data_IF_302576777393
#
_entry.id   IF_302576777393
#
_cell.length_a   1.000
_cell.length_b   1.000
_cell.length_c   1.000
_cell.angle_alpha   90.00
_cell.angle_beta   90.00
_cell.angle_gamma   90.00
#
_symmetry.space_group_name_H-M   'P 1'
#
loop_
_entity.id
_entity.type
_entity.pdbx_description
1 polymer ?
#
# COMPACT_ATOMS: atom_id res chain seq x y z
N UNK A 1 -28.44 -10.87 -25.98
CA UNK A 1 -27.49 -11.78 -25.59
C UNK A 1 -26.76 -11.31 -24.22
N UNK A 2 -26.69 -12.17 -23.43
CA UNK A 2 -25.48 -11.72 -22.03
C UNK A 2 -24.20 -11.45 -22.55
N UNK A 3 -23.90 -10.33 -23.13
CA UNK A 3 -22.27 -10.03 -23.08
C UNK A 3 -21.48 -11.03 -21.79
N UNK A 4 -20.84 -12.05 -21.89
CA UNK A 4 -20.10 -12.29 -20.56
C UNK A 4 -19.47 -11.31 -20.28
N UNK A 5 -19.60 -11.22 -18.33
CA UNK A 5 -18.82 -10.25 -17.78
C UNK A 5 -17.52 -10.67 -17.65
N UNK A 6 -16.72 -11.94 -17.75
CA UNK A 6 -15.64 -12.70 -17.97
C UNK A 6 -14.80 -12.25 -19.44
N UNK A 7 -14.13 -11.57 -19.75
CA UNK A 7 -13.11 -11.80 -20.73
C UNK A 7 -12.52 -12.96 -21.01
N UNK A 8 -11.36 -12.94 -19.93
CA UNK A 8 -10.48 -14.05 -20.02
C UNK A 8 -10.32 -14.53 -18.37
N UNK A 9 -10.16 -15.64 -18.69
CA UNK A 9 -9.52 -16.77 -17.19
C UNK A 9 -8.52 -17.32 -17.05
N UNK A 10 -7.52 -16.71 -16.49
CA UNK A 10 -6.25 -17.99 -15.99
C UNK A 10 -6.34 -18.67 -15.05
N UNK A 11 -5.84 -19.66 -15.23
CA UNK A 11 -5.90 -20.74 -13.69
C UNK A 11 -4.21 -20.92 -14.02
N UNK A 12 -3.32 -20.74 -12.69
CA UNK A 12 -2.20 -21.49 -12.61
C UNK A 12 -2.46 -22.73 -11.20
N UNK A 13 -1.07 -23.38 -11.55
CA UNK A 13 -0.89 -24.18 -10.72
C UNK A 13 0.28 -24.35 -10.29
N UNK A 14 0.98 -24.36 -8.54
CA UNK A 14 2.37 -24.28 -8.52
C UNK A 14 2.76 -22.69 -8.69
N UNK A 15 1.64 -21.67 -8.96
CA UNK A 15 2.25 -20.64 -8.83
C UNK A 15 1.24 -19.69 -8.96
N UNK A 16 1.59 -18.16 -8.56
CA UNK A 16 0.71 -17.41 -8.33
C UNK A 16 1.53 -15.94 -8.96
N UNK A 17 1.38 -15.97 -10.30
CA UNK A 17 2.17 -15.01 -11.38
C UNK A 17 1.08 -13.79 -10.73
N UNK A 18 0.41 -13.46 -10.83
CA UNK A 18 -0.68 -11.92 -10.39
C UNK A 18 -0.13 -11.49 -9.30
N UNK A 19 -0.26 -11.88 -7.83
CA UNK A 19 0.14 -11.81 -6.87
C UNK A 19 1.98 -11.54 -6.74
N UNK A 20 2.34 -12.02 -7.54
CA UNK A 20 4.25 -12.29 -7.86
C UNK A 20 3.95 -10.78 -8.39
N UNK A 21 3.88 -10.26 -9.28
CA UNK A 21 3.71 -8.89 -9.95
C UNK A 21 3.31 -7.87 -9.84
N UNK A 22 2.09 -8.07 -8.63
CA UNK A 22 1.53 -7.29 -7.67
C UNK A 22 2.63 -6.93 -6.69
N UNK A 23 3.39 -7.86 -6.07
CA UNK A 23 4.44 -7.63 -4.73
C UNK A 23 5.53 -6.92 -5.29
N UNK A 24 5.70 -7.03 -6.60
CA UNK A 24 7.00 -6.32 -7.68
C UNK A 24 6.91 -5.27 -7.54
N UNK A 25 5.56 -4.50 -8.01
CA UNK A 25 5.32 -3.16 -8.03
C UNK A 25 5.16 -2.32 -7.11
N UNK A 26 5.00 -3.07 -5.96
CA UNK A 26 4.47 -2.54 -4.39
C UNK A 26 5.45 -2.04 -3.26
N UNK A 27 6.72 -2.51 -4.21
CA UNK A 27 8.04 -2.69 -2.91
C UNK A 27 7.72 -4.01 -1.93
N UNK A 28 6.87 -4.53 -1.90
CA UNK A 28 6.40 -5.45 -0.61
C UNK A 28 7.03 -6.89 -1.01
N UNK A 29 8.09 -7.37 -0.48
CA UNK A 29 9.02 -8.65 -1.01
C UNK A 29 7.91 -9.78 -0.51
N UNK A 30 6.83 -9.50 -1.19
CA UNK A 30 6.51 -11.42 -1.25
C UNK A 30 7.44 -11.98 -1.27
N UNK A 31 7.81 -13.64 -0.99
CA UNK A 31 8.56 -14.29 -1.56
C UNK A 31 7.61 -15.26 -2.45
N UNK A 32 8.64 -15.82 -3.56
CA UNK A 32 7.71 -15.88 -5.04
C UNK A 32 7.13 -17.65 -4.63
N UNK A 33 5.72 -17.26 -4.04
CA UNK A 33 5.34 -18.27 -3.32
C UNK A 33 5.04 -19.84 -4.81
N UNK A 34 5.93 -20.43 -4.88
CA UNK A 34 5.74 -21.49 -5.97
C UNK A 34 5.68 -23.15 -5.29
N UNK A 35 5.01 -23.71 -5.83
CA UNK A 35 4.98 -25.24 -4.90
C UNK A 35 3.75 -25.49 -4.95
N UNK A 36 3.55 -27.40 -5.36
CA UNK A 36 2.33 -28.27 -5.80
C UNK A 36 1.19 -27.36 -4.81
N UNK A 37 1.04 -26.98 -3.73
CA UNK A 37 0.03 -26.52 -3.03
C UNK A 37 -0.03 -25.42 -3.13
N UNK A 38 0.04 -24.52 -3.92
CA UNK A 38 -0.81 -22.90 -4.43
C UNK A 38 -1.21 -23.23 -5.88
N UNK A 39 -2.26 -22.14 -6.33
CA UNK A 39 -2.63 -22.07 -7.48
C UNK A 39 -3.32 -20.52 -7.26
N UNK A 40 -3.54 -20.32 -8.45
CA UNK A 40 -4.37 -18.60 -8.12
C UNK A 40 -5.45 -18.90 -9.84
N UNK A 41 -6.36 -18.33 -9.66
CA UNK A 41 -7.74 -18.11 -10.72
C UNK A 41 -7.67 -16.45 -10.49
N UNK A 42 -7.02 -16.03 -11.80
CA UNK A 42 -7.08 -14.45 -12.53
C UNK A 42 -8.06 -14.31 -13.25
N UNK A 43 -9.57 -13.92 -13.05
CA UNK A 43 -10.03 -13.09 -13.93
C UNK A 43 -10.06 -12.01 -14.79
N UNK A 44 -10.09 -11.91 -15.78
CA UNK A 44 -10.25 -10.24 -16.42
C UNK A 44 -12.09 -10.12 -16.80
N UNK A 45 -12.04 -9.48 -15.90
CA UNK A 45 -13.45 -8.91 -15.92
C UNK A 45 -13.57 -7.74 -17.55
N UNK A 46 -14.53 -7.67 -18.09
CA UNK A 46 -15.21 -6.44 -19.08
C UNK A 46 -14.96 -5.07 -18.71
N UNK A 47 -15.02 -3.99 -19.48
CA UNK A 47 -14.11 -2.36 -18.89
C UNK A 47 -15.13 -2.28 -18.11
N UNK A 48 -15.03 -1.14 -16.82
CA UNK A 48 -15.52 -0.91 -16.14
C UNK A 48 -17.43 0.18 -16.43
N UNK A 49 -16.90 0.79 -17.62
CA UNK A 49 -18.27 1.41 -18.27
C UNK A 49 -19.14 0.25 -18.85
N UNK A 50 -18.67 -1.12 -19.32
CA UNK A 50 -19.60 -1.52 -19.51
C UNK A 50 -20.68 -2.67 -18.94
N UNK A 51 -20.56 -2.31 -17.60
CA UNK A 51 -20.34 -3.54 -16.78
C UNK A 51 -21.51 -2.95 -15.09
N UNK A 52 -22.53 -4.41 -14.54
CA UNK A 52 -23.33 -3.25 -13.89
C UNK A 52 -22.82 -3.28 -12.87
N UNK A 53 -21.86 -3.76 -12.05
CA UNK A 53 -21.25 -3.62 -10.82
C UNK A 53 -19.25 -3.89 -10.86
N UNK A 54 -19.02 -3.48 -9.84
CA UNK A 54 -17.54 -2.94 -9.80
C UNK A 54 -16.71 -4.34 -9.62
N UNK A 55 -15.72 -4.11 -9.63
CA UNK A 55 -14.21 -5.37 -9.39
C UNK A 55 -14.54 -5.91 -8.01
N UNK A 56 -14.91 -5.32 -6.57
CA UNK A 56 -15.25 -5.63 -5.30
C UNK A 56 -16.29 -6.35 -5.35
N UNK A 57 -17.30 -6.30 -5.81
CA UNK A 57 -19.27 -6.82 -6.13
C UNK A 57 -18.78 -7.99 -6.56
N UNK A 58 -17.83 -8.09 -7.54
CA UNK A 58 -18.04 -9.53 -8.32
C UNK A 58 -16.62 -10.35 -7.01
N UNK A 59 -15.79 -9.79 -6.88
CA UNK A 59 -15.14 -10.53 -6.08
C UNK A 59 -15.55 -11.24 -4.50
N UNK A 60 -16.81 -9.85 -3.98
CA UNK A 60 -17.63 -10.78 -3.05
C UNK A 60 -18.76 -11.97 -3.47
N UNK A 61 -19.49 -11.69 -4.82
CA UNK A 61 -20.19 -12.96 -5.18
C UNK A 61 -19.54 -14.14 -5.28
N UNK A 62 -18.05 -13.98 -5.50
CA UNK A 62 -17.31 -14.95 -5.84
C UNK A 62 -17.21 -15.73 -4.43
N UNK A 63 -16.08 -14.63 -3.78
CA UNK A 63 -16.06 -15.28 -2.08
C UNK A 63 -17.87 -16.13 -2.29
N UNK A 64 -18.96 -15.42 -1.93
CA UNK A 64 -20.29 -16.13 -1.45
C UNK A 64 -20.51 -17.17 -2.31
N UNK A 65 -20.01 -17.35 -3.22
CA UNK A 65 -20.49 -18.79 -4.03
C UNK A 65 -19.36 -19.68 -4.17
N UNK A 66 -18.12 -19.78 -3.71
CA UNK A 66 -17.02 -20.21 -3.20
C UNK A 66 -17.84 -21.38 -1.66
N UNK A 67 -17.88 -20.43 -1.07
CA UNK A 67 -18.03 -20.26 0.47
C UNK A 67 -16.52 -21.27 0.92
N UNK A 68 -16.20 -21.55 2.52
CA UNK A 68 -15.81 -22.07 3.16
C UNK A 68 -14.93 -23.77 2.38
N UNK A 69 -13.47 -23.68 2.00
CA UNK A 69 -13.04 -24.42 1.44
C UNK A 69 -12.01 -25.01 2.57
N UNK A 70 -12.34 -26.62 3.14
CA UNK A 70 -11.62 -27.18 4.43
C UNK A 70 -10.24 -27.54 3.93
N UNK A 71 -10.21 -27.53 2.57
CA UNK A 71 -8.71 -28.32 2.10
C UNK A 71 -7.64 -27.19 1.88
N UNK A 72 -8.24 -26.06 1.85
CA UNK A 72 -7.61 -24.52 1.81
C UNK A 72 -6.91 -23.88 3.04
N UNK A 73 -5.57 -23.89 3.55
CA UNK A 73 -5.55 -22.99 4.38
C UNK A 73 -5.56 -21.58 4.16
N UNK A 74 -5.03 -20.94 3.26
CA UNK A 74 -4.97 -19.57 2.72
C UNK A 74 -6.13 -19.71 2.05
N UNK A 75 -7.87 -18.93 1.38
CA UNK A 75 -8.06 -18.42 0.19
C UNK A 75 -8.81 -17.23 0.16
N UNK A 76 -8.12 -15.90 -0.25
CA UNK A 76 -8.11 -14.53 -0.58
C UNK A 76 -8.36 -14.49 -1.97
N UNK A 77 -9.71 -13.90 -1.82
CA UNK A 77 -10.60 -12.32 -3.18
C UNK A 77 -9.76 -11.12 -3.38
N UNK A 78 -8.93 -10.88 -4.54
CA UNK A 78 -8.73 -9.81 -4.98
C UNK A 78 -9.39 -9.65 -5.28
N UNK A 79 -9.67 -7.25 -5.63
CA UNK A 79 -9.65 -7.10 -6.67
C UNK A 79 -9.22 -5.74 -6.88
N UNK A 80 -8.30 -5.35 -6.36
CA UNK A 80 -7.39 -4.09 -6.77
C UNK A 80 -6.30 -4.46 -7.53
N UNK A 81 -6.10 -3.84 -8.62
CA UNK A 81 -5.05 -3.41 -9.43
C UNK A 81 -3.86 -3.22 -8.77
N UNK A 82 -3.77 -2.21 -8.07
CA UNK A 82 -2.62 -1.99 -7.59
C UNK A 82 -2.84 -2.00 -5.44
N UNK A 83 -2.42 -2.99 -4.81
CA UNK A 83 -2.50 -2.91 -3.60
C UNK A 83 -0.86 -2.74 -3.21
N UNK A 84 -0.95 -1.64 -2.17
CA UNK A 84 0.09 -1.24 -1.57
C UNK A 84 0.46 -1.77 -0.51
N UNK A 85 -0.03 -3.44 0.02
CA UNK A 85 -0.42 -4.36 0.70
C UNK A 85 -1.60 -4.20 1.48
N UNK A 86 -1.68 -5.75 2.17
CA UNK A 86 -2.67 -5.73 2.69
C UNK A 86 -3.06 -4.71 3.63
N UNK A 87 -4.65 -4.63 4.13
CA UNK A 87 -5.30 -3.41 4.19
C UNK A 87 -4.90 -3.03 5.89
N UNK A 88 -4.73 -4.35 6.74
CA UNK A 88 -3.70 -4.58 8.09
C UNK A 88 -2.44 -5.97 7.87
N UNK A 89 -1.58 -5.32 8.26
CA UNK A 89 -0.39 -6.00 8.46
C UNK A 89 0.30 -5.54 9.74
N UNK A 90 0.11 -6.52 11.04
CA UNK A 90 1.02 -6.36 11.70
C UNK A 90 1.86 -7.39 11.61
N UNK A 91 3.41 -6.37 11.88
CA UNK A 91 4.72 -7.37 12.02
C UNK A 91 4.93 -8.04 13.65
N UNK A 92 5.23 -9.03 14.04
CA UNK A 92 5.27 -9.00 15.54
C UNK A 92 6.33 -9.51 15.58
N UNK A 93 7.67 -9.65 16.41
CA UNK A 93 9.05 -9.52 16.69
C UNK A 93 8.99 -10.49 17.97
N UNK A 94 9.64 -11.69 17.67
CA UNK A 94 10.35 -11.59 19.01
C UNK A 94 11.46 -12.75 18.99
N UNK A 95 12.12 -13.23 20.22
CA UNK A 95 13.47 -14.02 20.40
C UNK A 95 12.84 -15.79 20.63
N UNK A 96 11.06 -15.67 21.78
CA UNK A 96 10.85 -16.70 21.83
C UNK A 96 10.28 -17.35 20.51
N UNK A 97 9.92 -18.53 19.68
CA UNK A 97 9.42 -18.77 18.71
C UNK A 97 8.13 -19.19 18.85
N UNK A 98 7.54 -19.88 20.43
CA UNK A 98 6.16 -20.33 20.85
C UNK A 98 5.54 -19.19 21.22
N UNK A 99 6.53 -18.52 21.91
CA UNK A 99 5.72 -16.94 22.15
C UNK A 99 4.92 -16.01 21.34
N UNK A 100 6.35 -15.83 19.71
CA UNK A 100 5.39 -15.75 18.82
C UNK A 100 4.69 -15.62 18.23
N UNK A 101 4.43 -17.32 18.21
CA UNK A 101 3.05 -17.75 17.40
C UNK A 101 1.68 -18.21 18.19
N UNK A 102 2.01 -18.14 19.07
CA UNK A 102 0.29 -17.78 20.62
C UNK A 102 0.20 -16.23 20.64
N UNK A 103 1.20 -15.36 20.09
CA UNK A 103 1.08 -14.26 19.75
C UNK A 103 0.48 -13.98 18.73
N UNK A 104 0.23 -14.11 17.66
CA UNK A 104 0.31 -14.46 16.17
C UNK A 104 -0.91 -14.62 16.21
N UNK A 105 -1.76 -16.06 16.87
CA UNK A 105 -2.89 -16.54 16.89
C UNK A 105 -3.84 -15.62 17.83
N UNK A 106 -3.38 -15.22 19.24
CA UNK A 106 -4.00 -14.16 19.67
C UNK A 106 -4.79 -12.87 19.22
N UNK A 107 -3.72 -12.93 18.18
CA UNK A 107 -3.90 -11.19 17.35
C UNK A 107 -5.27 -11.70 16.64
N UNK A 108 -4.92 -13.00 15.59
CA UNK A 108 -5.98 -13.73 15.06
C UNK A 108 -7.20 -12.88 15.11
N UNK A 109 -7.19 -14.14 16.24
CA UNK A 109 -8.74 -14.07 17.27
C UNK A 109 -9.37 -13.05 17.65
N UNK A 110 -8.22 -11.76 18.08
CA UNK A 110 -8.71 -10.65 18.08
C UNK A 110 -9.70 -10.16 17.30
N UNK A 111 -8.56 -10.07 15.44
CA UNK A 111 -9.12 -9.35 14.72
C UNK A 111 -10.38 -10.19 14.11
N UNK A 112 -10.74 -11.05 14.03
CA UNK A 112 -11.87 -11.91 14.02
C UNK A 112 -13.02 -11.85 14.64
N UNK A 113 -12.82 -11.31 15.92
CA UNK A 113 -14.21 -10.59 16.76
C UNK A 113 -14.90 -9.19 15.81
N UNK A 114 -13.99 -8.82 15.11
CA UNK A 114 -14.51 -7.21 14.11
C UNK A 114 -15.48 -8.51 12.49
N UNK A 115 -16.70 -8.17 12.55
CA UNK A 115 -17.45 -8.62 11.25
C UNK A 115 -16.99 -7.97 10.25
N UNK A 116 -16.28 -6.28 9.99
CA UNK A 116 -15.75 -6.46 8.59
C UNK A 116 -14.52 -6.98 8.23
N UNK A 117 -13.43 -7.62 9.30
CA UNK A 117 -11.91 -8.26 8.93
C UNK A 117 -12.35 -9.39 8.15
N UNK A 118 -11.62 -9.64 7.45
CA UNK A 118 -11.76 -10.74 6.09
C UNK A 118 -10.35 -11.19 6.01
N UNK A 119 -10.52 -12.44 5.22
CA UNK A 119 -8.86 -12.94 4.92
C UNK A 119 -7.90 -12.85 5.84
N UNK A 120 -8.06 -13.14 7.22
CA UNK A 120 -7.35 -13.35 8.52
C UNK A 120 -5.65 -14.01 7.70
N UNK A 121 -4.96 -14.07 8.61
CA UNK A 121 -3.77 -15.38 7.69
C UNK A 121 -2.58 -14.37 8.92
N UNK A 122 -1.60 -15.34 8.92
CA UNK A 122 -0.37 -15.12 9.35
C UNK A 122 0.92 -15.70 8.37
N UNK A 123 1.79 -15.07 8.64
CA UNK A 123 3.26 -15.71 7.72
C UNK A 123 3.63 -17.26 8.57
N UNK A 124 3.15 -17.75 9.27
CA UNK A 124 3.66 -18.58 9.87
C UNK A 124 3.05 -20.01 8.67
N UNK A 125 2.94 -19.82 7.70
CA UNK A 125 2.86 -20.86 6.67
C UNK A 125 3.65 -22.30 7.43
N UNK A 126 3.00 -23.00 7.72
CA UNK A 126 3.65 -24.53 8.03
C UNK A 126 3.51 -25.37 6.36
N UNK A 127 5.06 -24.99 6.01
CA UNK A 127 5.21 -26.14 5.07
C UNK A 127 4.54 -27.79 4.01
N UNK A 128 5.02 -27.86 3.99
CA UNK A 128 4.30 -29.26 2.98
C UNK A 128 5.02 -30.41 4.34
N UNK A 129 4.34 -31.60 4.58
CA UNK A 129 4.51 -32.51 5.33
C UNK A 129 6.06 -32.86 4.34
N UNK A 130 6.83 -33.13 5.69
CA UNK A 130 8.35 -33.32 5.20
C UNK A 130 8.92 -34.79 6.35
N UNK A 131 9.27 -35.76 5.36
CA UNK A 131 9.66 -36.83 5.99
C UNK A 131 11.44 -36.34 5.96
N UNK A 132 11.64 -36.12 7.78
CA UNK A 132 12.55 -35.81 8.33
C UNK A 132 13.76 -37.76 8.69
N UNK A 133 14.53 -37.87 8.03
CA UNK A 133 15.41 -38.78 8.27
C UNK A 133 16.76 -38.68 9.09
N UNK A 134 16.76 -39.31 10.25
CA UNK A 134 17.45 -39.30 11.20
C UNK A 134 18.36 -41.09 11.10
N UNK A 135 19.13 -40.33 11.42
CA UNK A 135 20.64 -41.96 11.10
C UNK A 135 20.64 -42.60 12.41
N UNK A 136 20.92 -43.81 12.56
CA UNK A 136 20.84 -44.61 13.84
C UNK A 136 22.47 -44.61 14.06
N UNK A 137 22.53 -44.56 15.88
CA UNK A 137 23.77 -44.78 16.13
C UNK A 137 24.56 -45.80 15.30
N UNK A 138 24.30 -47.16 14.99
CA UNK A 138 24.70 -48.07 14.91
C UNK A 138 25.12 -47.66 13.73
N UNK A 139 24.39 -47.00 12.25
CA UNK A 139 24.91 -47.09 11.11
C UNK A 139 25.94 -45.65 11.39
N UNK A 140 25.64 -45.13 11.85
CA UNK A 140 26.46 -43.67 12.04
C UNK A 140 28.16 -44.62 12.50
N UNK A 141 28.10 -45.43 13.26
CA UNK A 141 29.25 -46.08 14.28
C UNK A 141 30.41 -47.01 12.71
N UNK A 142 29.08 -47.43 11.66
CA UNK A 142 29.69 -47.68 10.70
C UNK A 142 30.36 -46.81 9.41
N UNK A 143 30.42 -45.53 10.11
CA UNK A 143 30.76 -44.11 9.31
C UNK A 143 30.00 -44.03 8.17
N UNK A 144 28.52 -44.46 8.25
CA UNK A 144 27.48 -43.36 7.13
C UNK A 144 27.50 -41.97 7.74
N UNK A 145 27.26 -41.23 7.27
CA UNK A 145 27.11 -39.81 7.74
C UNK A 145 25.89 -39.04 7.26
N UNK A 146 24.89 -38.44 7.82
CA UNK A 146 23.87 -37.70 7.64
C UNK A 146 24.18 -37.11 6.17
N UNK A 147 24.31 -36.77 5.94
CA UNK A 147 24.88 -35.90 4.08
C UNK A 147 25.03 -36.96 3.46
N UNK A 148 25.40 -38.02 3.54
CA UNK A 148 25.60 -38.74 2.58
C UNK A 148 24.18 -40.11 2.39
N UNK A 149 23.31 -40.45 3.87
CA UNK A 149 21.83 -41.41 3.31
C UNK A 149 21.19 -40.25 2.80
N UNK A 150 21.52 -38.57 3.05
CA UNK A 150 20.03 -37.68 2.52
C UNK A 150 20.78 -37.39 1.14
N UNK A 151 21.96 -37.63 0.63
CA UNK A 151 21.82 -37.44 -0.97
C UNK A 151 21.59 -39.01 -1.56
N UNK A 152 22.03 -39.96 -0.86
CA UNK A 152 21.55 -41.07 -1.79
C UNK A 152 19.78 -40.97 -2.12
N UNK A 153 19.34 -40.80 -0.75
CA UNK A 153 17.56 -40.70 -0.81
C UNK A 153 17.19 -39.59 -1.62
N UNK A 154 18.06 -38.56 -1.84
CA UNK A 154 17.12 -37.77 -2.76
C UNK A 154 17.71 -37.66 -4.10
N UNK A 155 19.01 -38.36 -4.50
CA UNK A 155 19.28 -38.78 -5.62
C UNK A 155 18.17 -39.81 -5.76
N UNK A 156 17.37 -40.64 -5.67
CA UNK A 156 17.17 -41.45 -5.71
C UNK A 156 15.72 -41.06 -6.20
N UNK A 157 14.94 -40.30 -5.53
CA UNK A 157 13.09 -39.78 -5.53
C UNK A 157 13.53 -38.31 -6.23
N UNK A 158 14.03 -37.31 -5.90
CA UNK A 158 14.16 -36.27 -6.89
C UNK A 158 15.16 -36.47 -7.94
N UNK A 159 16.47 -36.93 -8.05
CA UNK A 159 17.02 -37.30 -9.04
C UNK A 159 18.23 -36.38 -9.15
N UNK A 160 19.50 -36.80 -9.78
CA UNK A 160 20.98 -36.44 -9.93
C UNK A 160 20.47 -36.07 -11.13
N UNK A 161 21.21 -34.41 -11.48
CA UNK A 161 21.45 -34.16 -12.95
C UNK A 161 22.65 -34.84 -13.60
N UNK A 162 22.72 -35.42 -14.44
CA UNK A 162 23.66 -36.39 -15.11
C UNK A 162 24.35 -35.30 -15.79
N UNK A 163 23.76 -34.69 -17.19
CA UNK A 163 24.03 -34.07 -17.83
C UNK A 163 23.03 -32.75 -18.25
N UNK A 164 23.66 -31.39 -18.67
CA UNK A 164 22.67 -30.51 -19.42
C UNK A 164 23.03 -30.32 -20.82
N UNK A 165 22.55 -30.25 -21.49
CA UNK A 165 22.69 -30.25 -23.10
C UNK A 165 21.52 -28.85 -23.51
N UNK A 166 22.52 -27.78 -24.22
CA UNK A 166 21.59 -26.53 -24.70
C UNK A 166 21.66 -27.37 -26.53
N UNK A 167 19.91 -27.45 -26.29
CA UNK A 167 19.72 -27.32 -27.48
C UNK A 167 18.69 -25.73 -28.68
N UNK A 168 19.32 -25.37 -29.35
CA UNK A 168 18.72 -24.53 -29.73
C UNK A 168 18.67 -23.27 -28.73
N UNK A 169 17.54 -22.50 -28.28
CA UNK A 169 16.94 -21.74 -27.19
C UNK A 169 16.31 -22.67 -25.85
N UNK A 170 16.85 -23.89 -25.82
CA UNK A 170 16.08 -24.60 -24.66
C UNK A 170 17.12 -25.10 -23.86
N UNK A 171 17.42 -25.44 -22.76
CA UNK A 171 18.51 -25.77 -21.46
C UNK A 171 17.93 -26.76 -21.31
N UNK A 172 18.51 -28.16 -21.92
CA UNK A 172 17.83 -29.83 -21.74
C UNK A 172 18.24 -30.20 -20.44
N UNK A 173 17.67 -30.75 -19.34
CA UNK A 173 18.39 -31.14 -18.27
C UNK A 173 18.22 -32.63 -18.16
N UNK A 174 19.19 -33.78 -18.06
CA UNK A 174 18.58 -35.17 -18.33
C UNK A 174 19.07 -35.45 -16.37
N UNK A 175 18.07 -36.42 -16.51
CA UNK A 175 18.01 -36.45 -14.95
C UNK A 175 17.73 -38.04 -14.48
N UNK A 176 18.40 -38.28 -13.54
CA UNK A 176 18.52 -40.10 -13.57
C UNK A 176 17.83 -39.81 -12.16
N UNK A 177 17.02 -40.64 -12.04
CA UNK A 177 16.01 -40.71 -10.66
C UNK A 177 14.97 -42.15 -11.11
N UNK A 178 14.80 -42.56 -9.87
CA UNK A 178 13.44 -43.93 -9.51
C UNK A 178 12.65 -43.49 -10.71
N UNK A 179 11.80 -44.45 -10.83
CA UNK A 179 10.61 -44.57 -11.62
C UNK A 179 9.41 -43.93 -11.10
N UNK A 180 8.52 -42.81 -11.37
CA UNK A 180 7.32 -42.17 -10.92
C UNK A 180 6.63 -43.29 -9.73
N UNK A 181 6.38 -44.25 -10.31
CA UNK A 181 5.78 -45.64 -9.32
C UNK A 181 6.09 -45.87 -8.16
N UNK A 182 7.81 -45.98 -8.29
CA UNK A 182 8.34 -46.10 -7.10
C UNK A 182 8.81 -44.60 -5.84
N UNK A 183 8.91 -43.61 -6.70
CA UNK A 183 8.89 -42.78 -6.21
C UNK A 183 7.50 -42.25 -5.17
N UNK A 184 6.23 -42.93 -5.41
CA UNK A 184 4.96 -42.54 -4.93
C UNK A 184 4.71 -43.19 -3.54
N UNK A 185 5.31 -43.94 -3.15
CA UNK A 185 5.32 -45.09 -2.04
C UNK A 185 6.50 -44.80 -0.71
N UNK A 186 5.77 -44.69 0.59
CA UNK A 186 6.82 -44.45 1.31
C UNK A 186 7.55 -46.14 1.62
N UNK A 187 6.93 -47.06 1.40
CA UNK A 187 7.60 -48.33 1.31
C UNK A 187 8.62 -48.43 0.55
N UNK A 188 8.96 -48.15 -0.72
CA UNK A 188 9.90 -48.19 -1.60
C UNK A 188 11.32 -47.12 -0.73
N UNK A 189 11.05 -45.97 -0.04
CA UNK A 189 11.83 -45.99 0.59
C UNK A 189 12.58 -46.88 1.94
N UNK A 190 11.70 -47.50 2.91
CA UNK A 190 11.63 -48.22 3.48
C UNK A 190 12.66 -49.22 2.95
N UNK A 191 12.27 -49.71 1.73
CA UNK A 191 12.96 -50.78 1.18
C UNK A 191 13.96 -50.52 0.59
N UNK A 192 14.07 -49.00 0.55
CA UNK A 192 15.99 -48.86 -0.44
C UNK A 192 17.14 -49.30 0.40
N UNK A 193 18.09 -49.55 -0.74
CA UNK A 193 19.30 -50.15 -0.10
C UNK A 193 19.76 -48.56 -0.08
N UNK A 194 20.42 -48.76 1.01
CA UNK A 194 22.16 -47.64 1.27
C UNK A 194 23.32 -48.57 1.23
N UNK A 195 23.76 -47.46 0.97
CA UNK A 195 25.25 -47.58 0.11
C UNK A 195 26.69 -47.09 1.46
N UNK A 196 26.30 -48.11 2.36
CA UNK A 196 27.72 -47.59 2.93
C UNK A 196 29.47 -47.26 2.38
N UNK A 197 30.06 -46.89 3.38
CA UNK A 197 31.52 -46.26 2.64
C UNK A 197 32.49 -47.50 2.51
N UNK A 198 32.13 -48.64 3.08
CA UNK A 198 32.52 -50.09 2.74
C UNK A 198 32.48 -51.03 1.40
N UNK A 199 31.06 -50.12 0.79
CA UNK A 199 30.47 -50.81 -0.58
C UNK A 199 29.55 -51.38 -0.21
N UNK A 200 29.27 -51.84 0.53
CA UNK A 200 28.04 -53.11 1.43
C UNK A 200 26.48 -52.10 1.33
N UNK A 201 25.90 -52.67 0.96
CA UNK A 201 24.60 -52.09 0.86
C UNK A 201 23.52 -53.17 2.03
N UNK A 202 22.69 -51.99 2.59
CA UNK A 202 21.85 -52.09 4.03
C UNK A 202 20.16 -51.88 3.65
N UNK A 203 19.59 -51.76 3.98
CA UNK A 203 18.35 -51.38 3.82
C UNK A 203 18.50 -50.95 4.39
N UNK A 204 17.13 -49.70 3.89
CA UNK A 204 17.23 -48.21 4.73
C UNK A 204 16.58 -48.49 6.21
N UNK A 205 15.92 -48.95 6.71
CA UNK A 205 14.92 -49.23 8.08
C UNK A 205 16.42 -50.00 8.72
N UNK A 206 16.97 -50.37 8.66
CA UNK A 206 18.57 -50.70 9.61
C UNK A 206 19.25 -49.19 9.70
N UNK A 207 19.39 -48.35 8.81
CA UNK A 207 20.49 -47.50 8.68
C UNK A 207 19.53 -46.42 9.53
N UNK A 208 18.82 -45.66 9.22
CA UNK A 208 17.62 -44.25 9.56
C UNK A 208 15.91 -44.82 10.19
N UNK A 209 15.87 -44.01 10.29
CA UNK A 209 14.52 -43.87 11.03
C UNK A 209 13.94 -42.65 10.39
N UNK A 210 12.35 -42.74 9.81
CA UNK A 210 12.16 -41.85 9.35
C UNK A 210 10.93 -41.20 10.46
N UNK A 211 10.91 -39.64 10.35
CA UNK A 211 9.74 -39.43 11.57
C UNK A 211 9.03 -37.90 10.19
N UNK A 212 7.79 -37.99 10.53
CA UNK A 212 7.01 -37.07 9.98
C UNK A 212 6.74 -35.63 10.52
N UNK A 213 7.23 -34.77 9.82
CA UNK A 213 6.85 -33.13 10.83
C UNK A 213 6.60 -32.17 9.49
N UNK A 214 6.43 -31.21 9.88
CA UNK A 214 6.21 -30.24 9.01
C UNK A 214 7.00 -28.88 9.31
N UNK A 215 7.70 -28.69 7.80
CA UNK A 215 9.07 -27.66 8.18
C UNK A 215 8.01 -26.08 7.97
N UNK A 216 8.77 -24.98 8.27
CA UNK A 216 8.55 -24.09 7.76
C UNK A 216 8.73 -23.12 6.66
N UNK A 217 8.13 -23.01 5.61
CA UNK A 217 8.53 -22.83 4.15
C UNK A 217 9.84 -21.32 3.87
N UNK A 218 9.47 -20.77 5.26
CA UNK A 218 10.18 -19.58 5.40
C UNK A 218 10.45 -19.36 6.88
N UNK A 219 11.65 -18.00 6.98
CA UNK A 219 11.96 -17.81 8.31
C UNK A 219 12.44 -16.30 8.21
N UNK A 220 11.31 -15.76 8.21
CA UNK A 220 11.31 -14.24 8.24
C UNK A 220 11.91 -13.65 9.56
N UNK A 221 13.08 -12.54 9.42
CA UNK A 221 13.88 -11.98 10.66
C UNK A 221 14.29 -10.64 9.84
N UNK A 222 13.65 -9.64 11.49
CA UNK A 222 13.78 -8.06 10.97
C UNK A 222 14.62 -8.19 12.27
N UNK A 223 15.50 -6.69 12.06
CA UNK A 223 16.82 -6.30 12.99
C UNK A 223 16.67 -8.09 14.06
N UNK A 224 17.50 -8.82 13.26
CA UNK A 224 17.92 -10.19 14.08
C UNK A 224 17.35 -11.16 14.48
N UNK A 225 15.57 -10.58 14.84
CA UNK A 225 14.91 -11.14 15.91
C UNK A 225 13.77 -11.90 14.25
N UNK A 226 13.22 -12.83 14.94
CA UNK A 226 12.19 -13.39 14.06
C UNK A 226 11.08 -13.01 14.11
N UNK A 227 10.56 -12.66 12.93
CA UNK A 227 9.08 -11.90 12.30
C UNK A 227 8.17 -12.49 11.86
N UNK A 228 6.88 -12.39 12.40
CA UNK A 228 5.73 -13.15 11.35
C UNK A 228 4.83 -12.03 11.33
N UNK A 229 4.23 -11.66 10.36
CA UNK A 229 3.12 -11.19 9.83
C UNK A 229 1.90 -11.54 9.67
N UNK A 230 0.72 -10.53 10.69
CA UNK A 230 -0.23 -11.16 10.79
C UNK A 230 -1.15 -9.90 10.06
N UNK A 231 -1.85 -10.63 8.91
CA UNK A 231 -2.05 -9.89 7.66
C UNK A 231 -4.10 -9.88 7.88
N UNK A 232 -4.45 -9.31 7.21
CA UNK A 232 -6.05 -9.20 6.86
C UNK A 232 -6.56 -7.80 6.18
N UNK A 233 -7.54 -8.29 5.55
CA UNK A 233 -8.80 -7.19 4.69
C UNK A 233 -9.72 -6.91 5.72
N UNK A 234 -9.87 -5.96 4.45
CA UNK A 234 -11.39 -4.78 5.49
C UNK A 234 -12.21 -4.85 4.22
N UNK A 235 -13.54 -5.06 4.75
CA UNK A 235 -14.58 -5.36 3.80
C UNK A 235 -15.49 -3.84 3.92
N UNK A 236 -14.95 -3.18 2.94
CA UNK A 236 -15.60 -1.57 3.12
C UNK A 236 -16.78 -1.45 2.92
N UNK A 237 -17.34 -2.16 2.57
CA UNK A 237 -18.93 -1.73 2.48
C UNK A 237 -19.23 -2.14 3.80
N UNK A 238 -18.84 -2.49 5.20
CA UNK A 238 -19.22 -2.92 6.18
C UNK A 238 -18.60 -1.98 7.15
N UNK A 239 -17.04 -1.56 6.93
CA UNK A 239 -16.52 -0.70 7.76
C UNK A 239 -15.12 0.15 7.16
N UNK A 240 -14.71 0.65 7.97
CA UNK A 240 -13.78 1.66 7.77
C UNK A 240 -12.30 1.24 8.27
N UNK A 241 -11.15 1.33 7.35
CA UNK A 241 -10.26 0.35 7.66
C UNK A 241 -9.43 1.83 8.39
N UNK A 242 -9.50 2.80 8.94
CA UNK A 242 -8.44 3.70 9.11
C UNK A 242 -9.51 3.82 10.93
N UNK A 243 -10.63 3.59 11.09
CA UNK A 243 -11.14 2.90 12.65
C UNK A 243 -10.69 1.80 13.19
N UNK A 244 -10.86 1.09 12.35
CA UNK A 244 -10.40 -0.56 13.09
C UNK A 244 -8.48 -0.19 13.09
N UNK A 245 -7.84 0.80 12.56
CA UNK A 245 -6.28 0.58 12.71
C UNK A 245 -6.16 1.29 13.82
N UNK A 246 -7.50 2.48 14.06
CA UNK A 246 -6.88 3.44 15.18
C UNK A 246 -7.25 2.48 16.86
N UNK A 247 -8.58 1.85 16.27
CA UNK A 247 -8.61 0.51 17.61
C UNK A 247 -7.88 -0.60 17.82
N UNK A 248 -6.64 -1.23 16.87
CA UNK A 248 -5.83 -2.01 16.98
C UNK A 248 -4.61 -0.74 17.88
N UNK A 249 -4.26 -0.06 17.08
CA UNK A 249 -3.40 0.69 17.63
C UNK A 249 -3.54 1.03 19.29
N UNK A 250 -4.89 1.39 19.69
CA UNK A 250 -4.75 2.03 21.06
C UNK A 250 -5.52 0.74 22.04
N UNK A 251 -6.41 -0.06 21.64
CA UNK A 251 -6.64 -1.08 22.58
C UNK A 251 -6.04 -2.78 22.36
N UNK A 252 -5.84 -3.37 21.30
CA UNK A 252 -5.47 -4.55 20.69
C UNK A 252 -4.41 -4.71 20.94
N UNK A 253 -3.25 -4.00 20.40
CA UNK A 253 -1.73 -4.13 20.54
C UNK A 253 -1.48 -3.74 21.99
N UNK A 254 -1.21 -2.81 22.68
CA UNK A 254 -1.13 -2.70 24.34
C UNK A 254 -1.02 -3.67 24.97
N UNK A 255 -2.85 -4.40 24.77
CA UNK A 255 -3.06 -5.52 25.26
C UNK A 255 -2.34 -7.07 25.24
N UNK A 256 -2.18 -7.03 23.71
CA UNK A 256 -0.94 -7.87 23.05
C UNK A 256 0.41 -7.93 23.87
N UNK A 257 0.75 -6.56 24.23
CA UNK A 257 2.24 -6.21 24.91
C UNK A 257 2.16 -6.85 26.69
N UNK A 258 0.95 -6.78 27.14
CA UNK A 258 1.11 -6.76 28.51
C UNK A 258 1.08 -8.59 28.60
N UNK A 259 0.19 -9.17 27.56
CA UNK A 259 -0.22 -10.83 27.51
C UNK A 259 1.40 -11.56 27.26
N UNK A 260 1.75 -11.03 26.20
CA UNK A 260 3.05 -11.65 25.57
C UNK A 260 4.60 -10.34 25.61
N UNK A 261 5.40 -10.13 26.83
CA UNK A 261 6.17 -8.91 26.90
C UNK A 261 7.15 -8.93 26.34
N UNK A 262 7.62 -10.65 25.95
CA UNK A 262 8.86 -10.76 24.64
C UNK A 262 8.05 -10.34 23.27
N UNK A 263 7.32 -10.23 22.84
CA UNK A 263 6.58 -9.77 21.57
C UNK A 263 6.88 -8.44 21.28
N UNK A 264 7.60 -7.83 20.54
CA UNK A 264 7.15 -6.41 19.62
C UNK A 264 6.58 -6.36 18.64
N UNK A 265 5.97 -4.85 18.71
CA UNK A 265 5.19 -5.42 17.11
C UNK A 265 5.27 -3.72 16.52
N UNK A 266 4.78 -4.04 15.21
CA UNK A 266 4.84 -2.81 14.03
C UNK A 266 4.19 -3.02 13.09
N UNK A 267 3.83 -1.80 12.72
CA UNK A 267 2.61 -1.52 11.14
C UNK A 267 3.70 -1.99 10.08
N UNK A 268 3.62 -2.51 9.22
CA UNK A 268 3.80 -3.06 7.99
C UNK A 268 2.46 -2.54 6.55
N UNK A 269 3.02 -2.64 5.54
CA UNK A 269 2.00 -2.15 4.50
C UNK A 269 1.60 -1.24 4.25
N UNK A 270 0.58 -1.10 3.60
CA UNK A 270 -0.12 0.22 3.55
C UNK A 270 -0.37 1.46 4.24
N UNK A 271 -0.43 0.84 5.61
CA UNK A 271 -0.28 1.92 6.71
C UNK A 271 0.46 2.21 7.27
N UNK A 272 2.15 1.78 7.03
CA UNK A 272 3.10 2.49 7.14
C UNK A 272 3.75 3.25 6.03
N UNK A 273 3.52 2.90 5.33
CA UNK A 273 3.35 3.20 3.40
C UNK A 273 2.72 4.95 3.75
N UNK A 274 1.39 4.74 4.01
CA UNK A 274 0.72 6.21 3.99
C UNK A 274 1.17 7.39 4.94
N UNK A 275 1.56 6.33 6.32
CA UNK A 275 2.25 7.58 7.14
C UNK A 275 3.27 7.75 6.98
N UNK A 276 4.23 7.07 6.44
CA UNK A 276 5.58 7.85 5.70
C UNK A 276 5.83 8.68 4.83
N UNK A 277 4.25 8.72 3.46
CA UNK A 277 4.07 9.68 2.52
C UNK A 277 3.20 10.40 3.48
N UNK A 278 2.87 10.99 3.89
CA UNK A 278 1.78 11.88 5.11
C UNK A 278 3.01 12.66 5.25
N UNK A 279 3.84 12.02 6.31
CA UNK A 279 5.18 12.95 7.01
C UNK A 279 6.01 13.86 6.24
N UNK A 280 6.04 13.00 4.86
CA UNK A 280 7.12 13.36 3.86
C UNK A 280 6.17 14.66 3.38
N UNK A 281 5.45 14.29 2.69
CA UNK A 281 4.68 15.50 2.21
C UNK A 281 4.41 16.50 2.86
N UNK A 282 4.34 16.74 4.23
CA UNK A 282 3.54 17.47 5.71
C UNK A 282 5.28 18.52 5.74
N UNK A 283 6.22 17.49 5.63
CA UNK A 283 7.38 18.35 5.52
C UNK A 283 8.25 19.10 4.48
N UNK A 284 7.83 18.81 3.40
CA UNK A 284 8.61 18.99 1.84
C UNK A 284 6.82 19.98 1.71
N UNK A 285 5.88 20.12 1.92
CA UNK A 285 4.66 21.60 1.68
C UNK A 285 5.49 22.15 2.65
N UNK A 286 5.76 22.06 4.32
CA UNK A 286 6.54 22.99 5.19
C UNK A 286 7.54 23.65 4.23
N UNK A 287 8.33 23.02 3.94
CA UNK A 287 9.46 23.82 2.95
C UNK A 287 8.90 24.45 1.61
N UNK A 288 7.98 24.42 0.86
CA UNK A 288 7.13 24.92 0.00
C UNK A 288 7.11 26.39 0.52
N UNK A 289 6.01 26.10 1.09
CA UNK A 289 5.30 27.39 2.02
C UNK A 289 6.26 28.37 2.18
N UNK A 290 7.75 27.89 2.95
CA UNK A 290 9.03 28.55 3.57
C UNK A 290 9.43 29.60 1.99
N UNK A 291 9.51 28.68 1.10
CA UNK A 291 10.16 29.02 -0.23
C UNK A 291 8.81 30.06 -0.97
N UNK A 292 7.91 29.91 -0.79
CA UNK A 292 7.08 30.77 -1.42
C UNK A 292 6.86 31.76 -0.93
N UNK A 293 7.00 32.15 0.46
CA UNK A 293 7.26 33.35 1.62
C UNK A 293 8.25 34.10 0.99
N UNK A 294 9.44 33.34 0.42
CA UNK A 294 10.52 34.16 0.17
C UNK A 294 10.54 34.50 -1.17
N UNK A 295 9.84 33.80 -2.39
CA UNK A 295 9.19 34.41 -3.32
C UNK A 295 8.80 35.40 -3.54
N UNK A 296 7.49 35.85 -2.91
CA UNK A 296 6.64 36.69 -2.52
C UNK A 296 7.26 38.15 -1.60
N UNK A 297 8.45 37.94 -0.98
CA UNK A 297 9.01 38.70 -0.33
C UNK A 297 9.81 39.25 -1.13
N UNK A 298 10.44 39.32 -1.88
CA UNK A 298 11.21 40.35 -2.92
C UNK A 298 10.64 41.00 -3.64
N UNK A 299 9.22 40.39 -4.75
CA UNK A 299 9.05 41.33 -5.51
C UNK A 299 8.08 42.50 -4.82
N UNK A 300 7.24 41.92 -3.43
CA UNK A 300 6.74 43.36 -2.61
C UNK A 300 8.04 44.41 -1.97
N UNK A 301 9.30 43.57 -1.78
CA UNK A 301 10.05 44.43 -0.66
C UNK A 301 9.24 44.46 0.62
N UNK A 302 8.33 43.50 1.14
CA UNK A 302 7.74 43.50 2.24
C UNK A 302 7.51 42.51 2.84
N UNK A 303 7.99 41.95 4.13
CA UNK A 303 8.10 40.99 5.12
C UNK A 303 6.08 40.68 5.06
N UNK A 304 5.47 41.65 4.91
CA UNK A 304 3.87 41.37 6.12
C UNK A 304 2.91 40.94 4.48
N UNK A 305 3.28 41.57 3.68
CA UNK A 305 2.40 41.43 2.17
C UNK A 305 2.31 40.18 1.69
N UNK A 306 3.42 39.03 1.59
CA UNK A 306 3.15 37.89 1.86
C UNK A 306 2.29 36.59 2.45
N UNK A 307 2.31 37.38 3.82
CA UNK A 307 1.30 36.56 4.48
C UNK A 307 -0.25 36.87 4.38
N UNK A 308 -0.70 38.24 3.74
CA UNK A 308 -1.78 38.37 3.42
C UNK A 308 -1.97 37.23 2.26
N UNK A 309 -1.18 37.54 1.39
CA UNK A 309 -1.47 36.34 -0.03
C UNK A 309 -1.41 34.87 0.47
N UNK A 310 -0.66 34.94 1.33
CA UNK A 310 -0.34 33.15 1.86
C UNK A 310 -2.10 32.83 2.68
N UNK A 311 -2.61 33.92 3.29
CA UNK A 311 -3.80 33.52 4.21
C UNK A 311 -4.97 32.98 3.48
N UNK A 312 -4.77 33.55 1.76
CA UNK A 312 -5.99 32.81 1.50
C UNK A 312 -5.95 31.06 1.41
N UNK A 313 -4.84 30.53 1.48
CA UNK A 313 -4.44 29.11 1.34
C UNK A 313 -5.79 27.94 2.28
N UNK A 314 -5.40 28.35 3.30
CA UNK A 314 -6.80 27.68 4.56
C UNK A 314 -8.07 27.24 3.84
N UNK A 315 -8.62 28.78 2.73
CA UNK A 315 -9.71 28.85 2.67
C UNK A 315 -9.52 27.37 1.12
N UNK A 316 -8.78 27.47 0.72
CA UNK A 316 -8.41 26.63 -0.58
C UNK A 316 -8.72 25.21 0.10
N UNK A 317 -8.53 24.97 1.28
CA UNK A 317 -8.51 23.63 2.17
C UNK A 317 -10.43 23.49 1.89
N UNK A 318 -10.17 24.31 2.53
CA UNK A 318 -11.94 23.93 2.88
C UNK A 318 -12.47 23.91 1.64
N UNK A 319 -12.42 24.45 0.37
CA UNK A 319 -13.02 24.38 -1.04
C UNK A 319 -12.31 22.78 -1.27
N UNK A 320 -11.60 22.26 -0.72
CA UNK A 320 -11.26 20.65 -1.64
C UNK A 320 -12.00 19.72 -0.55
N UNK A 321 -12.22 20.40 0.74
CA UNK A 321 -13.06 19.24 1.58
C UNK A 321 -14.94 19.12 1.06
N UNK A 322 -15.22 20.66 0.95
CA UNK A 322 -16.27 20.70 0.58
C UNK A 322 -16.71 19.52 -1.39
N UNK A 323 -15.59 19.62 -2.10
CA UNK A 323 -15.26 19.32 -3.17
C UNK A 323 -15.90 17.67 -2.74
N UNK A 324 -15.07 16.90 -2.07
CA UNK A 324 -15.00 15.95 -1.62
C UNK A 324 -16.35 15.77 -1.04
N UNK A 325 -17.12 16.25 -0.41
CA UNK A 325 -18.28 15.63 0.28
C UNK A 325 -19.34 15.76 -0.89
N UNK A 326 -19.27 16.93 -1.83
CA UNK A 326 -20.32 16.61 -3.24
C UNK A 326 -20.16 15.74 -4.23
N UNK A 327 -18.76 15.61 -4.22
CA UNK A 327 -18.92 14.60 -4.84
C UNK A 327 -18.51 12.97 -4.54
N UNK A 328 -19.08 12.94 -3.17
CA UNK A 328 -19.44 11.32 -2.40
C UNK A 328 -18.23 10.63 -2.57
N UNK A 329 -17.12 11.21 -2.30
CA UNK A 329 -15.39 11.07 -2.43
C UNK A 329 -14.99 10.93 -0.59
N UNK A 330 -13.89 9.69 -0.69
CA UNK A 330 -13.43 10.31 0.79
C UNK A 330 -11.90 11.23 0.24
N UNK A 331 -11.51 11.32 1.41
CA UNK A 331 -10.21 12.26 1.07
C UNK A 331 -8.87 11.13 1.08
N UNK A 332 -8.45 11.52 0.20
CA UNK A 332 -6.71 10.57 0.00
C UNK A 332 -5.58 11.07 0.21
N UNK A 333 -4.28 10.44 0.32
CA UNK A 333 -3.15 10.71 0.03
C UNK A 333 -3.14 11.89 -1.35
N UNK A 334 -3.48 11.64 -2.78
CA UNK A 334 -3.75 12.31 -3.76
C UNK A 334 -4.13 13.31 -3.78
N UNK A 335 -5.52 13.60 -3.42
CA UNK A 335 -6.54 14.60 -2.60
C UNK A 335 -5.44 15.76 -2.15
N UNK A 336 -4.22 15.54 -1.10
CA UNK A 336 -3.71 15.95 -0.42
C UNK A 336 -2.42 16.34 -1.49
N UNK A 337 -1.90 15.84 -2.50
CA UNK A 337 -1.44 16.41 -3.74
C UNK A 337 -2.14 17.64 -4.65
N UNK A 338 -3.54 17.14 -4.55
CA UNK A 338 -4.29 18.73 -5.14
C UNK A 338 -4.34 19.54 -4.43
N UNK A 339 -4.25 19.43 -2.97
CA UNK A 339 -4.17 20.88 -2.27
C UNK A 339 -2.94 21.21 -2.13
N UNK A 340 -1.53 20.74 -2.73
CA UNK A 340 -0.25 21.41 -2.64
C UNK A 340 -0.39 21.85 -4.05
N UNK A 341 -0.99 21.68 -4.89
CA UNK A 341 -0.89 22.25 -6.77
C UNK A 341 -2.06 23.15 -6.32
N UNK A 342 -3.32 23.29 -5.43
CA UNK A 342 -3.83 24.78 -5.29
C UNK A 342 -3.21 25.59 -4.44
N UNK A 343 -2.40 25.35 -3.51
CA UNK A 343 -1.75 26.76 -3.25
C UNK A 343 -1.17 27.47 -4.01
N UNK A 344 -0.23 26.57 -5.28
CA UNK A 344 0.21 27.34 -6.06
C UNK A 344 -0.36 28.41 -6.55
N UNK A 345 -1.33 27.97 -7.22
CA UNK A 345 -3.12 28.98 -7.96
C UNK A 345 -3.67 29.48 -6.80
N UNK A 346 -3.69 29.60 -5.84
CA UNK A 346 -4.46 30.59 -4.98
C UNK A 346 -3.41 31.48 -4.49
N UNK A 347 -2.50 31.45 -4.66
CA UNK A 347 -1.28 32.50 -4.52
C UNK A 347 -0.83 33.38 -5.57
N UNK A 348 -0.98 32.45 -7.03
CA UNK A 348 -0.29 33.10 -7.83
C UNK A 348 -1.96 34.21 -8.37
N UNK A 349 -3.29 34.23 -7.58
CA UNK A 349 -4.26 34.85 -7.70
C UNK A 349 -3.86 35.98 -6.98
N UNK A 350 -4.01 35.80 -5.50
CA UNK A 350 -3.64 36.59 -4.67
C UNK A 350 -2.43 37.58 -5.04
N UNK A 351 -1.31 37.19 -5.48
CA UNK A 351 -0.39 38.19 -5.82
C UNK A 351 -0.98 38.87 -6.72
N UNK A 352 -1.18 38.91 -7.61
CA UNK A 352 -1.85 39.92 -9.18
C UNK A 352 -2.46 40.60 -8.58
N UNK A 353 -3.30 40.50 -7.12
CA UNK A 353 -4.44 41.01 -6.58
C UNK A 353 -3.79 42.40 -5.48
N UNK A 354 -2.57 41.53 -4.80
CA UNK A 354 -1.67 42.58 -4.01
C UNK A 354 -0.73 43.57 -4.93
N UNK A 355 -0.38 43.23 -5.60
CA UNK A 355 0.57 44.10 -6.93
C UNK A 355 -0.30 45.00 -7.75
N UNK A 356 -1.16 44.92 -7.63
CA UNK A 356 -1.89 45.39 -8.31
C UNK A 356 -2.83 47.10 -7.72
N UNK A 357 -2.87 46.58 -6.16
CA UNK A 357 -3.08 47.64 -5.42
C UNK A 357 -1.78 48.36 -5.20
N UNK A 358 -0.16 47.90 -4.81
CA UNK A 358 0.85 48.33 -5.12
C UNK A 358 1.06 49.21 -6.13
N UNK A 359 0.29 48.75 -6.99
CA UNK A 359 0.79 50.00 -8.67
C UNK A 359 0.16 51.02 -7.84
N UNK A 360 -1.57 51.08 -7.90
CA UNK A 360 -2.42 52.35 -7.81
C UNK A 360 -2.13 52.68 -6.30
N UNK A 361 -1.20 52.68 -5.58
CA UNK A 361 -0.87 53.46 -4.54
C UNK A 361 0.34 53.97 -4.65
N UNK A 362 1.50 53.53 -5.63
CA UNK A 362 2.45 53.92 -6.62
C UNK A 362 1.91 55.43 -7.28
N UNK A 363 0.66 54.98 -7.43
CA UNK A 363 0.29 56.82 -8.22
C UNK A 363 -0.24 57.57 -7.63
N UNK A 364 -0.38 57.57 -6.12
CA UNK A 364 -1.05 58.07 -5.26
C UNK A 364 -2.29 57.98 -5.11
N UNK A 365 -2.95 57.06 -5.42
CA UNK A 365 -4.27 56.55 -4.86
C UNK A 365 -4.40 56.15 -2.79
N UNK A 366 -5.15 57.09 -2.33
CA UNK A 366 -6.01 56.20 -0.82
C UNK A 366 -5.82 54.53 -0.99
N UNK A 367 -5.56 54.17 -0.06
CA UNK A 367 -5.49 52.27 0.10
C UNK A 367 -6.98 52.02 -0.24
N UNK A 368 -8.04 52.33 0.76
CA UNK A 368 -9.44 52.57 0.27
C UNK A 368 -9.60 52.44 -1.23
N UNK A 369 -9.22 53.13 -2.24
CA UNK A 369 -9.69 53.22 -3.53
C UNK A 369 -8.49 52.54 -4.26
N UNK A 370 -7.22 52.02 -4.21
CA UNK A 370 -6.32 51.44 -4.53
C UNK A 370 -7.23 50.12 -4.51
N UNK A 371 -7.36 49.11 -2.98
CA UNK A 371 -8.52 48.31 -2.69
C UNK A 371 -9.71 48.04 -3.78
N UNK A 372 -10.41 48.69 -3.70
CA UNK A 372 -11.31 48.27 -4.60
C UNK A 372 -11.42 48.60 -5.44
N UNK A 373 -10.46 49.54 -6.15
CA UNK A 373 -9.68 49.23 -7.90
C UNK A 373 -9.58 47.92 -8.24
N UNK A 374 -8.42 47.64 -7.23
CA UNK A 374 -8.38 46.18 -7.21
C UNK A 374 -9.53 45.29 -7.40
N UNK A 375 -10.43 45.04 -6.49
CA UNK A 375 -11.25 44.16 -6.89
C UNK A 375 -11.69 44.14 -7.93
N UNK A 376 -12.39 45.24 -8.63
CA UNK A 376 -13.36 45.78 -9.49
C UNK A 376 -12.66 45.25 -10.86
N UNK A 377 -11.40 45.28 -11.22
CA UNK A 377 -10.62 45.75 -12.07
C UNK A 377 -9.67 44.11 -12.05
N UNK A 378 -9.79 42.97 -10.89
CA UNK A 378 -8.57 42.17 -10.81
C UNK A 378 -10.34 40.79 -11.28
N UNK A 379 -11.50 41.48 -10.77
CA UNK A 379 -12.29 40.32 -10.55
C UNK A 379 -13.08 39.54 -11.81
N UNK A 380 -12.87 40.25 -12.63
CA UNK A 380 -13.20 39.37 -14.26
C UNK A 380 -12.20 37.99 -14.69
N UNK A 381 -10.73 38.87 -14.35
CA UNK A 381 -9.54 38.06 -14.88
C UNK A 381 -9.30 36.90 -13.87
N UNK A 382 -9.87 37.21 -12.71
CA UNK A 382 -9.56 36.69 -11.66
C UNK A 382 -10.13 35.33 -11.76
N UNK A 383 -11.89 35.79 -11.45
CA UNK A 383 -12.96 34.72 -12.00
C UNK A 383 -12.75 33.85 -13.44
N UNK A 384 -12.26 34.43 -14.46
CA UNK A 384 -11.77 33.86 -15.84
C UNK A 384 -11.03 32.32 -15.52
N UNK A 385 -9.89 32.82 -15.32
CA UNK A 385 -9.14 32.48 -14.88
C UNK A 385 -10.02 31.03 -13.89
N UNK A 386 -10.29 31.11 -12.85
CA UNK A 386 -11.18 30.09 -11.89
C UNK A 386 -11.67 28.73 -12.79
N UNK A 387 -12.82 29.71 -13.25
CA UNK A 387 -13.49 29.02 -14.08
C UNK A 387 -13.22 28.22 -15.09
N UNK A 388 -12.38 28.82 -15.42
CA UNK A 388 -11.55 27.69 -17.21
C UNK A 388 -10.85 26.62 -16.57
N UNK A 389 -10.23 26.81 -15.08
CA UNK A 389 -9.22 25.90 -15.06
C UNK A 389 -10.17 24.75 -14.23
N UNK A 390 -11.35 24.93 -13.67
CA UNK A 390 -12.41 24.36 -13.49
C UNK A 390 -12.57 23.04 -14.81
N UNK A 391 -13.03 23.92 -15.59
CA UNK A 391 -14.21 24.01 -16.51
C UNK A 391 -12.84 22.96 -16.91
N UNK A 392 -11.45 22.59 -17.64
CA UNK A 392 -10.24 22.22 -17.61
C UNK A 392 -10.22 20.64 -17.06
N UNK A 393 -10.80 21.01 -15.76
CA UNK A 393 -10.32 20.14 -15.11
C UNK A 393 -11.81 19.01 -14.90
N UNK A 394 -12.92 19.32 -15.13
CA UNK A 394 -14.12 18.89 -15.52
C UNK A 394 -14.12 17.26 -16.17
N UNK A 395 -13.61 16.94 -17.25
CA UNK A 395 -13.34 16.18 -17.87
C UNK A 395 -13.00 14.75 -17.20
N UNK A 396 -12.09 15.00 -15.93
CA UNK A 396 -10.93 14.22 -15.33
C UNK A 396 -12.14 14.10 -14.03
N UNK A 397 -12.85 15.06 -13.55
CA UNK A 397 -13.67 15.00 -12.39
C UNK A 397 -14.61 13.86 -13.13
N UNK A 398 -15.32 13.09 -14.13
CA UNK A 398 -16.15 12.95 -14.44
C UNK A 398 -15.55 11.66 -15.24
N UNK A 399 -14.50 11.45 -15.30
CA UNK A 399 -13.94 10.02 -16.33
C UNK A 399 -14.03 9.09 -14.65
N UNK A 400 -14.96 7.84 -15.69
CA UNK A 400 -14.86 6.98 -14.59
C UNK A 400 -14.25 5.14 -14.86
N UNK A 401 -13.65 5.51 -15.42
CA UNK A 401 -11.62 4.45 -16.30
C UNK A 401 -11.04 4.18 -15.16
N UNK A 402 -10.70 2.85 -15.03
CA UNK A 402 -10.03 2.53 -13.32
C UNK A 402 -8.86 3.32 -13.01
N UNK A 403 -8.28 3.68 -14.60
CA UNK A 403 -6.78 4.85 -14.21
C UNK A 403 -7.26 5.94 -14.02
N UNK A 404 -7.97 6.31 -14.25
CA UNK A 404 -8.08 8.00 -13.79
C UNK A 404 -8.81 8.27 -12.89
N UNK A 405 -9.45 7.08 -11.94
CA UNK A 405 -9.85 6.79 -10.56
C UNK A 405 -9.01 7.25 -9.73
N UNK A 406 -7.35 7.04 -9.92
CA UNK A 406 -6.81 7.42 -9.20
C UNK A 406 -6.58 8.96 -8.99
N UNK A 407 -6.80 9.35 -10.23
CA UNK A 407 -5.93 11.07 -10.10
C UNK A 407 -7.55 11.97 -9.87
N UNK A 408 -8.64 11.43 -10.20
CA UNK A 408 -9.85 11.83 -9.29
C UNK A 408 -9.78 12.75 -8.62
N UNK A 409 -9.63 12.15 -6.99
CA UNK A 409 -9.47 12.70 -6.02
C UNK A 409 -8.30 13.98 -5.74
N UNK A 410 -7.37 14.18 -6.76
CA UNK A 410 -5.99 15.31 -6.60
C UNK A 410 -7.19 16.32 -7.81
N UNK A 411 -8.04 15.93 -8.56
CA UNK A 411 -8.73 16.92 -9.72
C UNK A 411 -10.16 17.19 -8.62
N UNK A 412 -10.66 16.99 -7.75
CA UNK A 412 -11.57 17.30 -6.89
C UNK A 412 -10.92 18.19 -5.89
N UNK A 413 -9.78 18.45 -5.09
CA UNK A 413 -9.11 18.97 -4.46
C UNK A 413 -8.85 20.38 -5.54
N UNK A 414 -8.28 20.12 -6.17
CA UNK A 414 -7.90 21.40 -7.09
C UNK A 414 -8.51 22.40 -7.61
N UNK A 415 -9.88 21.51 -8.51
CA UNK A 415 -10.78 22.02 -8.73
C UNK A 415 -11.79 22.75 -8.18
N UNK A 416 -12.59 22.13 -6.93
CA UNK A 416 -13.41 22.19 -5.72
C UNK A 416 -12.26 23.74 -4.99
N UNK A 417 -11.39 23.32 -4.93
CA UNK A 417 -10.61 24.19 -4.07
C UNK A 417 -10.38 25.82 -4.08
N UNK A 418 -10.36 25.94 -5.97
CA UNK A 418 -9.86 26.81 -6.90
C UNK A 418 -11.10 28.10 -6.77
N UNK A 419 -12.44 26.93 -6.45
CA UNK A 419 -13.14 27.64 -7.34
C UNK A 419 -13.93 28.62 -5.79
N UNK A 420 -13.86 27.75 -4.62
CA UNK A 420 -13.45 28.65 -3.44
C UNK A 420 -12.78 29.54 -3.29
N UNK A 421 -11.42 29.20 -3.12
CA UNK A 421 -10.65 29.92 -2.51
C UNK A 421 -10.48 31.06 -3.58
N UNK A 422 -11.08 31.23 -4.81
CA UNK A 422 -11.39 32.60 -5.58
C UNK A 422 -12.23 33.38 -5.09
N UNK A 423 -13.59 32.99 -4.76
CA UNK A 423 -14.45 33.62 -3.90
C UNK A 423 -14.36 34.48 -2.56
N UNK A 424 -12.98 33.47 -2.26
CA UNK A 424 -12.64 34.30 -0.86
C UNK A 424 -11.75 35.18 -0.95
N UNK A 425 -11.18 34.79 -1.48
CA UNK A 425 -9.78 35.62 -1.95
C UNK A 425 -9.94 37.16 -2.64
N UNK A 426 -11.33 37.07 -3.31
CA UNK A 426 -11.77 38.55 -3.45
C UNK A 426 -12.31 39.46 -2.86
N UNK A 427 -12.53 38.82 -1.47
CA UNK A 427 -12.70 39.50 -0.62
C UNK A 427 -11.94 40.13 0.78
N UNK A 428 -11.11 38.62 0.60
CA UNK A 428 -10.12 38.41 2.13
C UNK A 428 -9.14 39.32 1.66
N UNK A 429 -8.29 39.47 0.76
CA UNK A 429 -6.99 39.90 -0.23
C UNK A 429 -7.35 41.30 0.13
N UNK A 430 -8.31 42.19 -0.63
CA UNK A 430 -8.54 43.47 -0.53
C UNK A 430 -8.94 43.80 1.21
N UNK A 431 -9.50 43.17 1.91
CA UNK A 431 -10.06 43.41 3.47
C UNK A 431 -8.81 43.58 4.04
N UNK A 432 -7.79 42.16 4.05
CA UNK A 432 -6.46 41.98 5.15
C UNK A 432 -5.83 43.51 4.65
N UNK A 433 -5.51 43.62 3.25
CA UNK A 433 -4.77 44.48 3.08
C UNK A 433 -4.89 45.94 3.69
N UNK A 434 -6.31 46.04 3.77
CA UNK A 434 -6.48 47.36 4.80
C UNK A 434 -6.47 47.15 6.27
N UNK A 435 -6.71 46.12 6.51
CA UNK A 435 -6.36 46.09 8.04
C UNK A 435 -4.81 45.89 8.38
N UNK A 436 -4.21 45.70 7.88
CA UNK A 436 -2.42 45.89 7.83
C UNK A 436 -2.23 47.30 7.56
N UNK A 437 -2.91 47.84 6.62
CA UNK A 437 -2.36 49.47 6.74
C UNK A 437 -3.18 50.22 7.63
N UNK A 438 -4.30 50.06 8.61
CA UNK A 438 -5.11 50.79 9.77
C UNK A 438 -3.76 50.33 10.65
N UNK A 439 -3.54 48.57 10.62
CA UNK A 439 -2.60 48.74 11.62
C UNK A 439 -1.23 49.09 12.38
N UNK A 440 -1.11 49.21 10.62
CA UNK A 440 0.85 50.06 10.50
C UNK A 440 0.45 51.53 10.89
N UNK A 441 -0.74 52.26 10.44
CA UNK A 441 -0.70 53.67 10.56
C UNK A 441 -1.01 53.98 12.45
N UNK A 442 -2.02 53.15 12.98
CA UNK A 442 -2.17 52.77 14.33
C UNK A 442 -0.46 52.86 15.09
N UNK A 443 0.36 52.02 14.36
CA UNK A 443 1.59 52.00 15.45
C UNK A 443 2.61 53.30 15.01
N UNK A 444 2.95 53.43 13.60
CA UNK A 444 4.08 54.01 13.46
C UNK A 444 3.28 55.66 12.61
N UNK A 445 1.43 55.52 12.82
CA UNK A 445 2.19 57.22 11.97
C UNK A 445 1.38 56.81 10.62
N UNK A 446 0.88 58.03 10.45
CA UNK A 446 0.58 58.28 9.14
C UNK A 446 1.77 58.38 7.97
N UNK A 447 2.26 57.81 7.19
CA UNK A 447 3.72 58.24 6.25
C UNK A 447 3.34 59.25 5.38
N UNK A 448 3.85 60.69 5.99
CA UNK A 448 3.91 61.91 5.59
C UNK A 448 4.64 61.80 4.28
N UNK A 449 3.75 62.53 3.15
CA UNK A 449 4.37 62.56 1.63
C UNK A 449 5.41 63.02 1.33
N UNK A 450 6.58 61.99 1.02
CA UNK A 450 7.60 62.36 1.04
C UNK A 450 7.54 62.35 -0.84
#
# INVERSE_FOLDING_TARGET
>A
GYKSIVRHMLRSIGSQPFMTDQSRSGGSVSANITGAHTGEVHIEASPAEERMFNAYELARRWREKVGVMPEAENLQFTADIFQAGDAINVVLTGANFDELQDAAEWLKDKLGDYEEVIDIADSFREGKEEIQLQIKPEAEALGLTQIDLARQVRSAFYGEEVQRIQRGRDDVRVMLRYPQKERQSLANLQNMRIRMPDGKEIPFNEVAQLTFGRGYESIRRIDRRRAVNVTADVDTSKGNTQVLNTALKKEILPDLRKKFPGVYWDFEGEQSEQAETIASMSYLYGIALIIIYGLLAIPFSSYIQPIIVMAAIPFGLIGAIWGHIVMGMDVTILSGFGVVALTGVVVNDSLVMVDYVNRKRSIGLSEMESAKQAGMSRFRPIILTSLTTFAGLTPLLLEKSLQAKFLVPMGVSLGFGVIFATVITLILVPSMYLILEDIRTFYFGPKDKL
#
